data_IF_464316139591
#
_entry.id   IF_464316139591
#
_cell.length_a   1.000
_cell.length_b   1.000
_cell.length_c   1.000
_cell.angle_alpha   90.00
_cell.angle_beta   90.00
_cell.angle_gamma   90.00
#
_symmetry.space_group_name_H-M   'P 1'
#
loop_
_entity.id
_entity.type
_entity.pdbx_description
1 polymer ?
#
# COMPACT_ATOMS: atom_id res chain seq x y z
N UNK A 1 13.79 -23.95 13.60
CA UNK A 1 11.73 -23.19 13.87
C UNK A 1 12.19 -21.97 13.68
N UNK A 2 11.57 -21.54 12.71
CA UNK A 2 11.30 -19.73 13.01
C UNK A 2 10.06 -19.75 13.65
N UNK A 3 10.54 -18.77 15.24
CA UNK A 3 9.47 -18.51 15.90
C UNK A 3 8.39 -17.83 15.15
N UNK A 4 6.96 -17.99 14.55
CA UNK A 4 6.03 -17.72 13.85
C UNK A 4 5.39 -16.11 14.72
N UNK A 5 6.83 -15.42 14.61
CA UNK A 5 6.09 -13.76 15.45
C UNK A 5 4.69 -13.49 14.68
N UNK A 6 4.02 -12.74 15.76
CA UNK A 6 2.71 -12.33 15.67
C UNK A 6 2.78 -11.19 14.95
N UNK A 7 1.82 -10.80 13.98
CA UNK A 7 1.64 -9.51 12.57
C UNK A 7 2.09 -8.12 13.49
N UNK A 8 3.07 -7.89 12.70
CA UNK A 8 3.96 -6.07 13.34
C UNK A 8 3.08 -5.23 12.87
N UNK A 9 3.39 -4.06 13.32
CA UNK A 9 2.47 -2.99 13.21
C UNK A 9 2.47 -2.37 11.39
N UNK A 10 3.41 -2.52 10.73
CA UNK A 10 3.57 -2.36 9.62
C UNK A 10 3.30 -3.30 8.72
N UNK A 11 3.05 -4.63 8.82
CA UNK A 11 1.91 -5.19 7.97
C UNK A 11 0.84 -5.09 8.31
N UNK A 12 0.18 -4.59 9.28
CA UNK A 12 -0.88 -4.25 10.17
C UNK A 12 -1.01 -3.30 9.29
N UNK A 13 -0.83 -2.05 9.14
CA UNK A 13 -0.79 -1.00 7.88
C UNK A 13 -0.95 -1.22 6.91
N UNK A 14 -0.28 -2.01 6.19
CA UNK A 14 0.03 -2.26 5.00
C UNK A 14 -1.04 -3.53 4.23
N UNK A 15 -1.73 -4.49 5.31
CA UNK A 15 -2.78 -5.07 5.64
C UNK A 15 -4.34 -3.73 5.03
N UNK A 16 -4.36 -3.04 6.17
CA UNK A 16 -5.40 -2.03 6.23
C UNK A 16 -5.47 -0.99 4.60
N UNK A 17 -4.09 -0.93 4.60
CA UNK A 17 -4.02 0.10 3.39
C UNK A 17 -4.32 -0.38 1.68
N UNK A 18 -4.04 -1.92 1.76
CA UNK A 18 -4.06 -2.62 0.09
C UNK A 18 -5.64 -2.60 0.75
N UNK A 19 -6.40 -3.39 1.15
CA UNK A 19 -7.30 -3.57 1.78
C UNK A 19 -8.49 -2.52 1.15
N UNK A 20 -8.52 -0.67 1.73
CA UNK A 20 -8.96 -0.04 1.73
C UNK A 20 -8.54 0.69 0.08
N UNK A 21 -7.22 0.03 -0.73
CA UNK A 21 -7.25 0.43 -2.12
C UNK A 21 -7.95 -0.57 -2.75
N UNK A 22 -8.13 -1.77 -2.14
CA UNK A 22 -9.05 -2.34 -3.35
C UNK A 22 -10.36 -2.41 -3.00
N UNK A 23 -11.17 -1.43 -2.28
CA UNK A 23 -11.83 -1.16 -2.37
C UNK A 23 -12.97 -2.08 -1.21
N UNK A 24 -12.84 -3.04 -0.86
CA UNK A 24 -13.13 -4.28 0.10
C UNK A 24 -13.39 -3.26 1.65
N UNK A 25 -14.66 -3.69 1.99
CA UNK A 25 -15.33 -3.55 3.45
C UNK A 25 -15.40 -4.11 4.50
N UNK A 26 -15.07 -3.43 5.48
CA UNK A 26 -14.13 -3.95 6.85
C UNK A 26 -14.69 -5.56 6.60
N UNK A 27 -16.14 -5.55 6.65
CA UNK A 27 -16.83 -7.28 6.72
C UNK A 27 -16.01 -8.03 5.77
N UNK A 28 -15.80 -7.62 4.37
CA UNK A 28 -15.49 -8.68 3.78
C UNK A 28 -14.02 -8.72 4.12
N UNK A 29 -12.82 -8.00 4.78
CA UNK A 29 -12.08 -8.56 5.35
C UNK A 29 -11.46 -9.00 6.05
N UNK A 30 -12.84 -9.03 7.24
CA UNK A 30 -12.87 -10.43 8.24
C UNK A 30 -12.91 -11.65 7.54
N UNK A 31 -14.11 -11.50 6.80
CA UNK A 31 -14.20 -13.04 5.90
C UNK A 31 -13.36 -13.16 5.11
N UNK A 32 -11.74 -12.57 4.22
CA UNK A 32 -11.33 -12.92 3.96
C UNK A 32 -9.84 -13.65 4.99
N UNK A 33 -9.82 -12.91 5.56
CA UNK A 33 -9.18 -13.44 6.93
C UNK A 33 -9.64 -14.58 7.80
N UNK A 34 -10.76 -14.72 8.29
CA UNK A 34 -11.59 -16.22 8.66
C UNK A 34 -11.46 -17.14 7.80
N UNK A 35 -11.66 -17.14 6.26
CA UNK A 35 -11.45 -18.45 5.50
C UNK A 35 -10.39 -18.66 5.18
N UNK A 36 -9.06 -17.70 5.11
CA UNK A 36 -8.14 -18.07 5.18
C UNK A 36 -6.75 -18.46 6.15
N UNK A 37 -7.22 -17.86 6.92
CA UNK A 37 -6.25 -18.55 8.56
C UNK A 37 -7.31 -19.36 9.93
N UNK A 38 -8.69 -19.34 9.82
CA UNK A 38 -9.65 -20.07 10.51
C UNK A 38 -9.77 -19.15 11.35
N UNK A 39 -8.69 -17.79 11.69
CA UNK A 39 -9.35 -17.04 12.89
C UNK A 39 -9.95 -15.48 12.93
N UNK A 40 -10.99 -15.64 13.56
CA UNK A 40 -11.22 -14.45 13.62
C UNK A 40 -10.80 -12.82 13.58
N UNK A 41 -9.60 -12.81 13.86
CA UNK A 41 -8.91 -12.21 14.55
C UNK A 41 -7.74 -11.52 13.68
N UNK A 42 -7.51 -10.59 13.01
CA UNK A 42 -6.19 -9.49 12.22
C UNK A 42 -5.00 -9.72 12.71
N UNK A 43 -5.33 -9.57 14.21
CA UNK A 43 -4.38 -9.48 15.14
C UNK A 43 -4.05 -10.18 16.01
N UNK A 44 -4.81 -11.57 15.73
CA UNK A 44 -3.81 -12.83 16.25
C UNK A 44 -3.22 -13.89 15.20
N UNK A 45 -3.60 -13.25 13.92
CA UNK A 45 -2.04 -13.41 12.87
C UNK A 45 -1.03 -13.50 13.48
N UNK A 46 0.04 -14.79 12.38
CA UNK A 46 1.64 -15.05 12.55
C UNK A 46 1.54 -14.22 11.25
N UNK A 47 2.99 -13.95 11.22
CA UNK A 47 3.35 -13.21 10.29
C UNK A 47 3.38 -14.19 8.73
N UNK A 48 3.68 -15.18 8.58
CA UNK A 48 3.09 -16.25 7.02
C UNK A 48 1.65 -15.85 7.07
N UNK A 49 0.66 -16.17 7.71
CA UNK A 49 -0.64 -15.52 7.40
C UNK A 49 -0.89 -14.20 7.12
N UNK A 50 -0.23 -13.39 7.72
CA UNK A 50 -0.34 -11.90 7.38
C UNK A 50 0.25 -11.84 5.57
N UNK A 51 1.39 -12.01 5.76
CA UNK A 51 1.55 -11.96 4.43
C UNK A 51 0.79 -12.90 3.35
N UNK A 52 0.45 -14.02 3.27
CA UNK A 52 -0.75 -14.28 2.54
C UNK A 52 -1.95 -13.77 2.91
N UNK A 53 -2.52 -13.02 3.59
CA UNK A 53 -3.21 -12.37 3.54
C UNK A 53 -3.26 -11.01 2.50
N UNK A 54 -2.46 -10.26 2.99
CA UNK A 54 -1.77 -9.14 2.13
C UNK A 54 -1.92 -9.34 0.66
N UNK A 55 -1.04 -10.77 0.24
CA UNK A 55 -1.15 -11.08 -1.56
C UNK A 55 -2.23 -11.34 -1.95
N UNK A 56 -3.59 -11.72 -0.75
CA UNK A 56 -4.87 -12.00 -1.65
C UNK A 56 -5.29 -10.41 -1.81
N UNK A 57 -5.41 -9.89 -1.17
CA UNK A 57 -5.56 -8.26 -0.96
C UNK A 57 -5.10 -7.94 -1.88
N UNK A 58 -4.32 -7.76 -2.36
CA UNK A 58 -3.68 -7.33 -3.90
C UNK A 58 -3.91 -7.71 -4.72
N UNK A 59 -3.92 -9.39 -4.52
CA UNK A 59 -4.80 -9.53 -5.74
C UNK A 59 -6.61 -9.32 -6.13
N UNK A 60 -6.75 -9.00 -5.43
CA UNK A 60 -8.50 -8.59 -5.01
C UNK A 60 -8.06 -7.29 -5.99
N UNK A 61 -6.98 -6.29 -5.39
CA UNK A 61 -6.69 -4.97 -5.82
C UNK A 61 -6.76 -4.91 -7.44
N UNK A 62 -5.83 -5.88 -7.88
CA UNK A 62 -5.06 -6.22 -9.74
C UNK A 62 -6.55 -6.29 -10.00
N UNK A 63 -7.47 -7.25 -9.45
CA UNK A 63 -8.81 -7.36 -10.42
C UNK A 63 -9.86 -6.41 -10.42
N UNK A 64 -9.80 -5.32 -9.15
CA UNK A 64 -10.38 -4.22 -9.18
C UNK A 64 -9.88 -3.10 -10.38
N UNK A 65 -8.60 -3.37 -10.66
CA UNK A 65 -8.15 -1.89 -11.38
C UNK A 65 -7.77 -2.62 -13.13
N UNK A 66 -8.09 -4.13 -13.14
CA UNK A 66 -8.11 -4.89 -14.34
C UNK A 66 -9.64 -4.68 -14.89
N UNK A 67 -10.72 -4.82 -13.94
CA UNK A 67 -12.11 -4.74 -13.96
C UNK A 67 -12.07 -3.17 -14.74
N UNK A 68 -11.89 -2.61 -15.98
CA UNK A 68 -11.86 -1.27 -16.58
C UNK A 68 -12.97 -0.58 -16.07
N UNK A 69 -13.80 0.02 -15.47
CA UNK A 69 -14.56 1.18 -14.99
C UNK A 69 -14.54 1.87 -16.10
N UNK A 70 -15.77 1.89 -17.15
CA UNK A 70 -16.50 2.13 -18.68
C UNK A 70 -16.84 3.43 -18.30
N UNK A 71 -17.59 4.10 -17.16
CA UNK A 71 -17.70 5.26 -16.52
C UNK A 71 -17.30 6.20 -16.06
N UNK A 72 -17.32 7.92 -16.54
CA UNK A 72 -16.32 8.58 -16.44
C UNK A 72 -16.20 9.13 -15.02
N UNK A 73 -17.68 8.72 -13.99
CA UNK A 73 -16.88 8.84 -12.32
C UNK A 73 -15.89 8.38 -12.28
N UNK A 74 -15.89 6.98 -12.52
CA UNK A 74 -15.13 6.01 -11.81
C UNK A 74 -13.36 6.02 -12.05
N UNK A 75 -13.75 6.46 -13.53
CA UNK A 75 -12.01 7.34 -14.49
C UNK A 75 -11.57 8.51 -13.27
N UNK A 76 -13.00 9.49 -13.01
CA UNK A 76 -12.05 10.49 -12.41
C UNK A 76 -11.88 9.67 -10.72
N UNK A 77 -12.72 9.48 -9.97
CA UNK A 77 -12.30 8.73 -8.78
C UNK A 77 -11.00 8.20 -9.08
N UNK A 78 -10.52 6.86 -9.56
CA UNK A 78 -9.24 6.46 -9.78
C UNK A 78 -8.39 7.59 -10.04
N UNK A 79 -8.33 8.77 -10.69
CA UNK A 79 -7.08 9.51 -10.55
C UNK A 79 -7.30 10.51 -9.64
N UNK A 80 -8.20 10.64 -8.81
CA UNK A 80 -7.75 11.78 -7.23
C UNK A 80 -7.89 10.41 -6.21
N UNK A 81 -7.13 9.15 -6.75
CA UNK A 81 -7.10 8.30 -5.66
C UNK A 81 -5.35 8.98 -4.81
N UNK A 82 -5.23 8.47 -3.86
CA UNK A 82 -3.91 8.98 -3.02
C UNK A 82 -3.06 8.17 -3.83
N UNK A 83 -1.88 7.86 -3.20
CA UNK A 83 -0.80 7.36 -3.36
C UNK A 83 -0.77 5.97 -2.88
N UNK A 84 -0.60 4.64 -3.38
CA UNK A 84 -0.46 3.60 -2.99
C UNK A 84 0.47 3.12 -1.66
N UNK A 85 -0.13 2.41 -0.59
CA UNK A 85 1.14 2.14 0.48
C UNK A 85 2.50 1.77 -0.34
N UNK A 86 2.16 0.26 -1.34
CA UNK A 86 3.67 -0.15 -2.27
C UNK A 86 4.13 1.15 -2.58
N UNK A 87 3.59 2.26 -3.25
CA UNK A 87 4.32 3.15 -3.62
C UNK A 87 5.35 4.19 -2.54
N UNK A 88 4.31 4.32 -1.49
CA UNK A 88 5.30 5.02 -0.16
C UNK A 88 6.26 4.21 0.16
N UNK A 89 6.26 2.70 0.21
CA UNK A 89 7.74 2.08 0.75
C UNK A 89 8.46 1.98 -0.01
N UNK A 90 8.22 1.96 -1.72
CA UNK A 90 9.32 1.56 -2.57
C UNK A 90 9.83 3.30 -2.74
N UNK A 91 9.10 4.91 -2.53
CA UNK A 91 9.62 5.89 -2.46
C UNK A 91 10.76 5.90 -1.34
N UNK A 92 10.41 5.35 -0.15
CA UNK A 92 10.91 5.79 1.12
C UNK A 92 12.24 4.90 0.83
N UNK A 93 12.06 3.78 0.48
CA UNK A 93 13.05 2.69 0.61
C UNK A 93 14.18 3.33 -0.48
N UNK A 94 13.45 3.87 -1.59
CA UNK A 94 14.84 4.48 -2.52
C UNK A 94 15.50 5.75 -2.00
N UNK A 95 14.68 6.52 -1.18
CA UNK A 95 15.28 7.47 -0.28
C UNK A 95 16.46 7.04 0.56
N UNK A 96 16.10 5.86 1.56
CA UNK A 96 16.97 5.72 2.24
C UNK A 96 17.87 4.81 1.29
N UNK A 97 18.53 4.27 0.58
CA UNK A 97 19.17 3.22 -0.12
C UNK A 97 20.04 4.56 -0.85
N UNK A 98 19.58 5.85 -0.93
CA UNK A 98 20.52 7.44 -1.57
C UNK A 98 21.24 7.63 -0.40
N UNK A 99 20.07 7.87 0.73
CA UNK A 99 21.06 8.42 1.61
C UNK A 99 22.30 7.70 2.46
N UNK A 100 22.02 6.37 2.18
CA UNK A 100 23.21 5.58 2.88
C UNK A 100 24.39 5.60 2.21
N UNK A 101 24.30 6.19 0.55
CA UNK A 101 25.30 6.10 -0.48
C UNK A 101 25.63 7.51 -0.41
N UNK A 102 24.86 8.71 -0.20
CA UNK A 102 24.46 10.11 -0.49
C UNK A 102 25.67 10.54 0.53
N UNK A 103 26.15 11.78 -0.02
CA UNK A 103 26.83 12.76 1.77
C UNK A 103 25.73 13.64 1.91
N UNK A 104 24.74 14.11 0.88
CA UNK A 104 23.57 14.54 0.99
C UNK A 104 22.19 13.79 1.42
N UNK A 105 21.65 14.03 2.12
CA UNK A 105 20.09 13.31 2.78
C UNK A 105 18.84 13.92 1.93
N UNK A 106 18.50 13.20 1.08
CA UNK A 106 17.67 13.41 0.26
C UNK A 106 16.09 12.84 1.27
N UNK A 107 15.58 14.07 1.53
CA UNK A 107 14.04 13.73 2.13
C UNK A 107 12.34 13.98 0.85
N UNK A 108 12.00 13.00 1.12
CA UNK A 108 10.91 12.60 0.20
C UNK A 108 9.68 13.41 0.25
N UNK A 109 9.31 14.21 1.02
CA UNK A 109 8.52 14.90 0.77
C UNK A 109 9.76 16.68 0.49
N UNK A 110 11.06 17.05 0.14
CA UNK A 110 11.15 18.09 -0.10
C UNK A 110 11.02 17.63 -1.61
N UNK A 111 11.87 16.42 -2.07
CA UNK A 111 11.48 16.09 -3.67
C UNK A 111 10.06 16.67 -4.27
N UNK A 112 8.91 15.79 -3.51
CA UNK A 112 7.22 16.04 -3.72
C UNK A 112 6.97 17.33 -3.64
N UNK A 113 8.06 18.25 -2.84
CA UNK A 113 6.87 19.97 -2.71
C UNK A 113 7.91 20.08 -4.15
N UNK A 114 9.13 20.04 -4.43
CA UNK A 114 9.76 21.05 -5.66
C UNK A 114 9.09 20.59 -6.84
N UNK A 115 8.60 18.88 -7.06
CA UNK A 115 8.08 18.85 -8.30
C UNK A 115 6.49 19.18 -8.56
N UNK A 116 5.51 19.00 -7.24
CA UNK A 116 4.64 19.25 -7.71
C UNK A 116 3.77 19.77 -6.12
N UNK A 117 4.54 20.77 -5.59
CA UNK A 117 4.22 21.71 -4.62
C UNK A 117 3.13 21.13 -3.31
N UNK A 118 3.41 19.81 -3.49
CA UNK A 118 2.77 19.20 -2.01
C UNK A 118 3.65 18.10 -1.63
N UNK A 119 3.41 17.60 -0.38
CA UNK A 119 3.89 16.88 0.53
C UNK A 119 3.69 15.24 0.04
N UNK A 120 4.48 14.51 0.21
CA UNK A 120 4.75 13.08 -0.68
C UNK A 120 2.96 12.48 -0.28
N UNK A 121 2.79 12.64 0.98
CA UNK A 121 1.38 12.03 1.38
C UNK A 121 0.47 12.56 0.23
N UNK A 122 0.54 13.44 0.19
CA UNK A 122 -1.03 14.07 -0.53
C UNK A 122 -0.81 13.92 -2.03
N UNK A 123 -0.07 13.18 -3.21
CA UNK A 123 0.68 13.19 -4.08
C UNK A 123 -0.62 11.78 -4.56
N UNK A 124 -1.09 12.13 -5.49
CA UNK A 124 -2.40 10.98 -6.77
C UNK A 124 -0.88 10.11 -6.84
N UNK A 125 -2.11 8.87 -7.54
CA UNK A 125 -1.05 7.49 -8.00
C UNK A 125 -0.35 7.84 -8.39
N UNK A 126 -0.70 8.70 -9.53
CA UNK A 126 -0.19 9.33 -11.17
C UNK A 126 1.15 9.72 -10.78
N UNK A 127 1.29 10.70 -9.91
CA UNK A 127 2.44 11.53 -9.24
C UNK A 127 3.49 11.16 -8.64
N UNK A 128 2.58 10.35 -7.98
CA UNK A 128 3.62 9.53 -6.78
C UNK A 128 4.84 8.41 -8.04
N UNK A 129 4.09 7.30 -8.52
CA UNK A 129 4.66 6.85 -10.14
C UNK A 129 5.53 8.16 -10.63
N UNK A 130 5.13 8.86 -11.12
CA UNK A 130 6.36 9.85 -11.49
C UNK A 130 7.60 10.28 -10.70
N UNK A 131 7.41 10.37 -9.59
CA UNK A 131 8.74 10.23 -8.50
C UNK A 131 9.48 8.93 -8.23
N UNK A 132 8.77 7.92 -8.67
CA UNK A 132 9.39 6.91 -8.43
C UNK A 132 10.24 5.97 -9.36
N UNK A 133 9.67 6.69 -11.02
CA UNK A 133 10.16 6.12 -11.72
C UNK A 133 10.94 7.18 -12.36
N UNK A 134 10.68 8.27 -12.60
CA UNK A 134 11.98 9.40 -12.83
C UNK A 134 12.96 9.64 -12.38
#
# INVERSE_FOLDING_TARGET
>A
MIADNKINSDQLKKLWATAREAGLSKVKVYEIVSNETGSDSISSLNTSQAHTIINILESERRKTIRQRPRNPLSLFKRKLQKRSYSQFETAKGLCDSINEKGIYKVDLNDFSMRQYKKPFDLLTRKQALGLIQG
#
